data_IF_965035775922
#
_entry.id   IF_965035775922
#
_cell.length_a   1.000
_cell.length_b   1.000
_cell.length_c   1.000
_cell.angle_alpha   90.00
_cell.angle_beta   90.00
_cell.angle_gamma   90.00
#
_symmetry.space_group_name_H-M   'P 1'
#
loop_
_entity.id
_entity.type
_entity.pdbx_description
1 polymer ?
#
# COMPACT_ATOMS: atom_id res chain seq x y z
N UNK A 1 3.70 11.87 1.03
CA UNK A 1 3.43 10.56 1.05
C UNK A 1 3.32 9.94 2.84
N UNK A 2 2.26 9.03 2.52
CA UNK A 2 2.70 8.23 3.92
C UNK A 2 3.30 6.37 3.27
N UNK A 3 4.23 6.38 3.74
CA UNK A 3 5.08 4.79 3.92
C UNK A 3 5.36 3.71 4.70
N UNK A 4 4.91 2.40 4.70
CA UNK A 4 5.23 1.33 5.84
C UNK A 4 6.38 1.96 6.73
N UNK A 5 7.82 2.42 6.09
CA UNK A 5 8.97 2.56 7.53
C UNK A 5 8.74 3.77 7.96
N UNK A 6 8.08 4.96 7.66
CA UNK A 6 8.15 6.06 8.28
C UNK A 6 6.81 5.80 9.28
N UNK A 7 5.94 5.36 8.90
CA UNK A 7 4.42 5.78 9.97
C UNK A 7 5.02 4.54 11.32
N UNK A 8 5.62 3.31 10.80
CA UNK A 8 6.15 1.92 11.68
C UNK A 8 7.15 2.97 12.70
N UNK A 9 8.03 3.78 11.97
CA UNK A 9 9.12 4.47 13.34
C UNK A 9 8.23 5.76 14.32
N UNK A 10 7.01 6.06 13.86
CA UNK A 10 6.36 7.47 14.66
C UNK A 10 4.63 6.16 15.04
N UNK A 11 3.76 6.96 14.62
CA UNK A 11 2.28 6.66 14.33
C UNK A 11 2.28 5.23 15.00
N UNK A 12 2.80 3.87 14.33
CA UNK A 12 2.49 2.79 14.19
C UNK A 12 3.93 2.00 14.86
N UNK A 13 4.85 3.06 15.89
CA UNK A 13 5.38 2.55 16.38
C UNK A 13 5.39 1.23 17.57
N UNK A 14 4.34 1.06 17.93
CA UNK A 14 3.07 0.20 18.84
C UNK A 14 2.90 -0.99 18.11
N UNK A 15 3.01 -1.18 16.74
CA UNK A 15 2.26 -2.01 16.17
C UNK A 15 3.51 -3.16 15.35
N UNK A 16 2.96 -4.82 15.93
CA UNK A 16 3.82 -5.69 14.97
C UNK A 16 3.46 -5.76 13.58
N UNK A 17 3.08 -7.21 13.08
CA UNK A 17 3.26 -7.83 11.89
C UNK A 17 1.82 -9.23 12.01
N UNK A 18 1.61 -9.10 13.24
CA UNK A 18 0.32 -9.71 13.48
C UNK A 18 -1.24 -9.43 12.32
N UNK A 19 -1.84 -10.48 12.12
CA UNK A 19 -2.91 -9.98 11.59
C UNK A 19 -3.77 -8.37 11.64
N UNK A 20 -3.92 -8.56 13.53
CA UNK A 20 -4.82 -7.60 13.96
C UNK A 20 -4.07 -6.12 13.47
N UNK A 21 -2.71 -6.34 14.02
CA UNK A 21 -1.52 -5.41 13.45
C UNK A 21 -1.67 -4.59 12.55
N UNK A 22 -1.33 -5.30 11.38
CA UNK A 22 -1.68 -4.84 10.37
C UNK A 22 -3.69 -4.66 9.67
N UNK A 23 -3.96 -4.99 10.22
CA UNK A 23 -5.29 -4.07 10.27
C UNK A 23 -5.55 -3.01 10.74
N UNK A 24 -5.13 -2.49 12.18
CA UNK A 24 -4.90 -1.76 12.63
C UNK A 24 -4.04 -0.42 11.87
N UNK A 25 -2.58 -1.33 11.86
CA UNK A 25 -1.96 -0.16 11.05
C UNK A 25 -2.55 0.64 9.77
N UNK A 26 -3.30 -0.08 9.08
CA UNK A 26 -4.16 0.52 8.09
C UNK A 26 -5.12 1.43 8.03
N UNK A 27 -6.01 0.77 9.30
CA UNK A 27 -6.94 1.63 9.50
C UNK A 27 -6.39 3.20 10.17
N UNK A 28 -5.17 3.08 10.91
CA UNK A 28 -4.42 4.36 11.69
C UNK A 28 -4.52 4.92 10.80
N UNK A 29 -3.35 4.77 9.26
CA UNK A 29 -2.91 5.49 8.16
C UNK A 29 -4.54 5.78 6.97
N UNK A 30 -5.57 5.10 7.21
CA UNK A 30 -6.95 5.46 6.26
C UNK A 30 -7.16 6.56 6.83
N UNK A 31 -7.17 6.88 8.77
CA UNK A 31 -8.08 7.85 9.35
C UNK A 31 -6.88 9.20 8.82
N UNK A 32 -5.59 9.23 9.16
CA UNK A 32 -4.67 10.00 8.71
C UNK A 32 -4.64 10.30 7.29
N UNK A 33 -5.18 10.00 6.59
CA UNK A 33 -5.46 10.15 4.87
C UNK A 33 -6.53 10.78 4.78
N UNK A 34 -7.40 10.17 4.96
CA UNK A 34 -8.83 11.36 5.76
C UNK A 34 -8.31 12.74 6.03
N UNK A 35 -7.84 12.76 6.66
CA UNK A 35 -7.29 14.87 7.43
C UNK A 35 -6.44 15.01 6.40
N UNK A 36 -5.62 14.23 5.59
CA UNK A 36 -5.28 15.10 4.50
C UNK A 36 -6.22 15.56 3.31
N UNK A 37 -6.71 14.33 3.11
CA UNK A 37 -8.09 14.85 2.06
C UNK A 37 -8.90 16.14 2.84
N UNK A 38 -9.49 16.08 4.05
CA UNK A 38 -10.05 17.04 3.96
C UNK A 38 -9.63 18.38 3.90
N UNK A 39 -8.10 18.58 4.34
CA UNK A 39 -7.15 19.72 3.58
C UNK A 39 -7.28 19.94 2.46
N UNK A 40 -7.61 19.05 1.19
CA UNK A 40 -7.63 19.14 0.28
C UNK A 40 -5.96 18.62 -0.71
N UNK A 41 -5.61 17.71 0.28
CA UNK A 41 -4.08 17.33 0.00
C UNK A 41 -4.28 15.68 -0.41
N UNK A 42 -3.52 15.21 -1.22
CA UNK A 42 -3.72 13.84 -2.13
C UNK A 42 -2.40 13.71 -1.14
N UNK A 43 -3.34 12.68 -0.28
CA UNK A 43 -1.95 11.43 0.20
C UNK A 43 -2.22 10.13 -0.88
N UNK A 44 -0.38 10.30 -0.94
CA UNK A 44 -0.24 8.81 -1.79
C UNK A 44 0.46 7.84 -0.68
N UNK A 45 0.10 6.63 -0.17
CA UNK A 45 0.09 5.49 0.65
C UNK A 45 0.80 4.25 0.07
N UNK A 46 1.58 4.30 0.82
CA UNK A 46 2.98 3.02 0.36
C UNK A 46 3.09 1.93 1.44
N UNK A 47 2.15 1.15 0.76
CA UNK A 47 2.03 -0.06 2.23
C UNK A 47 1.11 -1.51 1.74
N UNK A 48 1.97 -2.52 2.19
CA UNK A 48 2.11 -3.84 1.77
C UNK A 48 0.39 -4.07 2.67
N UNK A 49 -0.90 -3.90 2.02
CA UNK A 49 -2.36 -4.25 2.55
C UNK A 49 -2.81 -5.50 2.46
N UNK A 50 -2.55 -6.79 3.07
CA UNK A 50 -2.67 -8.02 2.19
C UNK A 50 -3.61 -8.53 1.75
N UNK A 51 -4.78 -8.19 2.57
CA UNK A 51 -5.85 -8.76 2.53
C UNK A 51 -7.23 -7.51 1.91
N UNK A 52 -8.07 -8.35 1.35
CA UNK A 52 -9.27 -7.36 0.74
C UNK A 52 -10.09 -6.67 1.56
N UNK A 53 -10.51 -7.41 2.81
CA UNK A 53 -10.91 -6.88 4.08
C UNK A 53 -10.28 -5.43 4.59
N UNK A 54 -8.93 -5.55 4.80
CA UNK A 54 -8.23 -4.52 5.18
C UNK A 54 -8.11 -3.26 3.91
N UNK A 55 -7.92 -3.90 2.96
CA UNK A 55 -8.33 -2.53 1.79
C UNK A 55 -9.72 -1.78 1.72
N UNK A 56 -10.47 -2.82 1.72
CA UNK A 56 -12.45 -2.42 2.62
C UNK A 56 -12.29 -1.27 3.13
N UNK A 57 -11.74 -1.73 4.41
CA UNK A 57 -11.98 -1.30 5.91
C UNK A 57 -11.09 0.67 4.89
N UNK A 58 -10.07 0.68 4.80
CA UNK A 58 -8.96 1.97 4.45
C UNK A 58 -10.43 2.75 3.32
N UNK A 59 -10.59 1.86 2.21
CA UNK A 59 -12.21 2.21 1.16
C UNK A 59 -13.05 2.86 2.16
N UNK A 60 -13.64 2.27 2.95
CA UNK A 60 -14.77 2.90 3.60
C UNK A 60 -14.32 4.08 4.52
N UNK A 61 -13.26 4.11 5.30
CA UNK A 61 -13.21 5.24 6.12
C UNK A 61 -12.58 6.04 4.97
N UNK A 62 -11.75 6.40 4.30
CA UNK A 62 -11.42 7.72 3.23
C UNK A 62 -12.50 7.82 2.56
N UNK A 63 -13.81 7.16 2.20
CA UNK A 63 -14.48 7.15 1.40
C UNK A 63 -14.49 6.59 -0.18
N UNK A 64 -14.93 5.89 -0.62
CA UNK A 64 -14.89 5.04 -2.14
C UNK A 64 -14.74 6.33 -3.59
N UNK A 65 -15.46 7.47 -3.13
CA UNK A 65 -15.26 8.53 -4.51
C UNK A 65 -13.97 9.43 -4.22
N UNK A 66 -13.03 8.80 -3.54
CA UNK A 66 -11.78 9.57 -3.13
C UNK A 66 -11.00 8.68 -2.60
N UNK A 67 -11.33 7.28 -2.81
CA UNK A 67 -10.21 6.41 -3.01
C UNK A 67 -9.96 5.95 -4.50
N UNK A 68 -8.53 5.36 -4.13
CA UNK A 68 -8.00 5.25 -6.10
C UNK A 68 -7.02 3.24 -5.06
N UNK A 69 -7.35 2.41 -5.82
CA UNK A 69 -6.55 1.51 -5.13
C UNK A 69 -5.46 1.18 -6.88
N UNK A 70 -4.70 1.01 -6.54
CA UNK A 70 -3.54 0.89 -7.21
C UNK A 70 -2.73 -0.64 -6.95
N UNK A 71 -2.47 -1.77 -8.16
CA UNK A 71 -2.12 -2.59 -7.87
C UNK A 71 -0.65 -2.59 -8.41
N UNK A 72 0.47 -2.49 -7.21
CA UNK A 72 1.43 -2.62 -7.60
C UNK A 72 1.88 -4.58 -7.95
N UNK A 73 1.38 -5.04 -8.91
CA UNK A 73 1.67 -6.07 -9.35
C UNK A 73 2.99 -6.47 -10.02
N UNK A 74 3.55 -7.86 -9.05
CA UNK A 74 4.99 -8.13 -9.15
C UNK A 74 4.94 -9.28 -8.78
N UNK A 75 4.85 -10.65 -9.51
CA UNK A 75 5.91 -11.74 -9.01
C UNK A 75 6.40 -11.85 -7.75
N UNK A 76 5.90 -13.04 -6.59
CA UNK A 76 7.03 -12.70 -5.21
C UNK A 76 8.28 -13.23 -5.80
N UNK A 77 8.01 -13.97 -6.93
CA UNK A 77 9.70 -14.50 -7.13
C UNK A 77 10.80 -13.37 -7.51
N UNK A 78 10.28 -12.51 -8.23
CA UNK A 78 10.82 -10.93 -8.85
C UNK A 78 11.00 -10.23 -7.51
N UNK A 79 10.09 -10.30 -6.50
CA UNK A 79 10.08 -9.28 -5.22
C UNK A 79 11.39 -10.36 -4.54
N UNK A 80 11.68 -11.56 -4.35
CA UNK A 80 12.30 -12.16 -3.64
C UNK A 80 13.41 -12.02 -4.42
N UNK A 81 13.90 -11.44 -5.61
CA UNK A 81 15.33 -11.80 -6.42
C UNK A 81 15.72 -10.26 -5.81
N UNK A 82 14.48 -9.61 -5.59
CA UNK A 82 14.53 -7.84 -6.23
C UNK A 82 15.85 -8.13 -4.07
N UNK A 83 15.43 -8.43 -3.37
CA UNK A 83 15.08 -8.34 -1.89
C UNK A 83 15.92 -7.13 -1.24
N UNK A 84 15.22 -5.85 -2.19
CA UNK A 84 16.20 -4.81 -1.74
C UNK A 84 16.58 -4.51 -0.56
N UNK A 85 15.99 -4.83 0.91
CA UNK A 85 16.16 -4.62 2.39
C UNK A 85 16.59 -5.38 2.67
N UNK A 86 16.67 -7.27 1.97
CA UNK A 86 17.38 -8.30 2.82
C UNK A 86 16.06 -8.96 3.52
N UNK A 87 14.75 -8.76 3.13
CA UNK A 87 13.95 -9.38 4.15
C UNK A 87 13.54 -10.74 4.20
N UNK A 88 13.29 -10.83 2.69
CA UNK A 88 12.57 -12.09 2.49
C UNK A 88 13.85 -12.76 2.32
N UNK A 89 15.02 -12.89 2.20
CA UNK A 89 16.61 -13.73 2.90
C UNK A 89 16.08 -13.86 4.53
N UNK A 90 15.96 -13.01 5.45
CA UNK A 90 15.75 -13.19 6.76
C UNK A 90 14.19 -13.75 6.71
N UNK A 91 13.26 -13.77 6.29
CA UNK A 91 11.83 -14.49 6.50
C UNK A 91 12.13 -15.98 5.85
N UNK A 92 13.07 -15.99 4.77
CA UNK A 92 13.60 -17.35 4.49
C UNK A 92 14.20 -18.33 5.58
N UNK A 93 14.36 -17.83 6.19
CA UNK A 93 16.04 -17.95 7.65
C UNK A 93 14.83 -18.32 8.57
N UNK A 94 13.82 -17.47 9.13
CA UNK A 94 12.57 -17.88 9.94
C UNK A 94 13.37 -16.81 10.66
N UNK A 95 13.80 -15.95 10.46
CA UNK A 95 14.26 -14.18 11.59
C UNK A 95 13.17 -13.84 11.49
N UNK A 96 11.91 -13.68 10.21
CA UNK A 96 10.78 -12.74 10.61
C UNK A 96 9.45 -13.79 9.87
N UNK A 97 8.73 -13.80 10.94
CA UNK A 97 7.51 -14.26 11.03
C UNK A 97 6.51 -13.76 10.10
N UNK A 98 5.42 -14.07 9.90
CA UNK A 98 4.39 -13.46 9.04
C UNK A 98 4.58 -13.15 8.06
N UNK A 99 5.42 -12.95 7.59
CA UNK A 99 6.22 -12.32 6.43
C UNK A 99 5.11 -13.07 5.20
N UNK A 100 4.68 -11.55 4.62
CA UNK A 100 3.67 -11.21 3.37
C UNK A 100 4.45 -11.99 2.10
N UNK A 101 3.62 -12.85 1.58
CA UNK A 101 4.18 -13.92 0.39
C UNK A 101 4.63 -14.73 1.17
N UNK A 102 5.27 -14.96 2.16
CA UNK A 102 6.04 -16.57 2.31
C UNK A 102 5.29 -16.82 3.62
N UNK A 103 5.31 -16.26 4.54
CA UNK A 103 3.96 -17.38 5.61
C UNK A 103 2.70 -16.64 6.12
N UNK A 104 2.66 -15.55 5.41
CA UNK A 104 1.45 -14.90 5.43
C UNK A 104 0.46 -14.25 4.38
N UNK A 105 -0.57 -14.54 4.08
CA UNK A 105 -1.31 -14.37 2.65
C UNK A 105 -1.12 -12.69 1.61
N UNK A 106 -1.27 -12.97 0.65
CA UNK A 106 -1.50 -11.68 0.01
C UNK A 106 -2.52 -12.16 -0.85
N UNK A 107 -4.16 -11.54 -0.59
CA UNK A 107 -4.97 -11.64 -1.97
C UNK A 107 -4.91 -10.59 -2.87
N UNK A 108 -4.76 -10.60 -3.77
CA UNK A 108 -5.00 -9.83 -4.80
C UNK A 108 -6.62 -8.86 -5.19
N UNK A 109 -6.23 -7.51 -5.27
CA UNK A 109 -7.90 -6.59 -5.08
C UNK A 109 -8.53 -7.15 -5.86
N UNK A 110 -9.38 -7.98 -5.47
CA UNK A 110 -11.15 -8.01 -6.61
C UNK A 110 -11.02 -6.74 -7.60
N UNK A 111 -10.96 -5.36 -7.14
CA UNK A 111 -11.66 -4.32 -8.08
C UNK A 111 -10.33 -3.03 -8.16
N UNK A 112 -9.40 -3.13 -8.48
CA UNK A 112 -8.12 -2.20 -8.44
C UNK A 112 -8.53 -1.22 -9.24
N UNK A 113 -8.37 -0.44 -9.47
CA UNK A 113 -8.71 0.99 -10.07
C UNK A 113 -7.80 1.46 -10.84
N UNK A 114 -6.25 0.52 -10.63
CA UNK A 114 -4.92 0.59 -12.10
C UNK A 114 -4.23 -0.39 -11.31
N UNK A 115 -3.87 -1.54 -12.27
CA UNK A 115 -2.84 -2.32 -12.05
C UNK A 115 -1.44 -1.84 -12.87
N UNK A 116 -0.12 -2.32 -12.16
CA UNK A 116 0.65 -1.95 -12.46
C UNK A 116 2.17 -2.30 -12.32
N UNK A 117 2.03 -3.42 -13.53
CA UNK A 117 3.28 -4.58 -13.23
C UNK A 117 4.95 -3.52 -13.52
N UNK A 118 5.65 -3.86 -12.70
CA UNK A 118 6.91 -3.46 -12.09
C UNK A 118 7.74 -4.49 -12.41
N UNK A 119 8.21 -5.79 -13.34
CA UNK A 119 9.23 -6.98 -13.43
C UNK A 119 9.60 -6.55 -15.06
N UNK A 120 9.12 -5.52 -15.67
CA UNK A 120 9.71 -6.03 -16.85
C UNK A 120 9.73 -4.08 -17.16
N UNK A 121 9.19 -3.17 -16.68
CA UNK A 121 9.21 -1.74 -17.22
C UNK A 121 10.19 -1.20 -15.77
N UNK A 122 10.71 0.22 -16.43
CA UNK A 122 11.49 1.02 -15.30
C UNK A 122 10.74 1.76 -14.63
N UNK A 123 11.78 2.08 -13.65
CA UNK A 123 10.40 3.05 -12.37
C UNK A 123 9.64 4.19 -12.93
N UNK A 124 10.19 5.36 -13.82
CA UNK A 124 9.60 5.99 -14.47
C UNK A 124 8.43 5.71 -15.37
N UNK A 125 8.84 4.64 -16.58
CA UNK A 125 7.19 4.53 -16.81
C UNK A 125 6.38 4.02 -16.37
N UNK A 126 6.49 3.36 -14.89
CA UNK A 126 5.55 2.36 -14.20
C UNK A 126 5.03 3.92 -13.76
N UNK A 127 5.86 4.46 -12.97
CA UNK A 127 5.26 6.02 -12.10
C UNK A 127 4.63 6.63 -13.06
N UNK A 128 5.03 6.74 -14.18
CA UNK A 128 3.88 7.78 -15.56
C UNK A 128 2.52 7.01 -15.56
N UNK A 129 2.77 6.24 -15.46
CA UNK A 129 1.18 5.09 -15.85
C UNK A 129 0.19 5.41 -14.12
N UNK A 130 0.38 5.93 -13.44
CA UNK A 130 0.13 6.29 -12.60
C UNK A 130 -0.18 7.65 -12.43
N UNK A 131 0.49 8.33 -12.84
CA UNK A 131 0.22 9.91 -13.00
C UNK A 131 -0.72 10.01 -13.89
N UNK A 132 -0.53 9.17 -15.04
CA UNK A 132 -1.50 9.37 -15.96
C UNK A 132 -2.96 8.72 -15.91
N UNK A 133 -3.40 8.02 -14.81
CA UNK A 133 -4.46 7.52 -14.41
C UNK A 133 -4.97 8.49 -13.38
N UNK A 134 -4.72 9.11 -12.47
CA UNK A 134 -4.37 9.58 -11.40
C UNK A 134 -5.12 11.29 -11.72
N UNK A 135 -4.06 12.24 -12.42
CA UNK A 135 -4.17 13.52 -12.97
C UNK A 135 -6.07 13.68 -13.41
N UNK A 136 -6.22 13.30 -14.17
CA UNK A 136 -7.88 13.15 -14.49
C UNK A 136 -8.50 13.39 -13.81
N UNK A 137 -8.46 12.57 -12.37
CA UNK A 137 -9.28 12.57 -11.43
C UNK A 137 -9.35 13.60 -10.42
N UNK A 138 -7.85 14.51 -10.64
CA UNK A 138 -8.14 15.86 -9.56
C UNK A 138 -8.86 16.77 -9.84
N UNK A 139 -9.84 17.46 -9.60
CA UNK A 139 -10.85 18.42 -9.74
C UNK A 139 -10.39 19.57 -8.83
N UNK A 140 -9.96 20.79 -9.41
CA UNK A 140 -9.93 22.05 -8.71
C UNK A 140 -11.07 22.80 -7.87
N UNK A 141 -11.41 22.90 -6.87
CA UNK A 141 -12.28 23.75 -6.29
C UNK A 141 -12.69 24.84 -6.33
N UNK A 142 -12.76 25.06 -7.94
CA UNK A 142 -13.45 26.31 -8.03
C UNK A 142 -13.99 27.15 -7.09
N UNK A 143 -13.25 28.36 -6.29
CA UNK A 143 -13.66 29.26 -5.41
C UNK A 143 -14.95 29.84 -6.19
#
# INVERSE_FOLDING_TARGET
MLDGDNIRTGINNNLGFTEEDRAENIRRIAEVSKLFLNCGIIAINCFVSPTNAIRNQAKAIVGEKDFVEVLVDTPLEVCEQRDTKGLYAKARAGEIKNFTGIDAPFEPPENASLIVSTESRDIQESANEVINYILPLIKRKQK
#
